data_IF_636797579504
#
_entry.id   IF_636797579504
#
_cell.length_a   1.000
_cell.length_b   1.000
_cell.length_c   1.000
_cell.angle_alpha   90.00
_cell.angle_beta   90.00
_cell.angle_gamma   90.00
#
_symmetry.space_group_name_H-M   'P 1'
#
loop_
_entity.id
_entity.type
_entity.pdbx_description
1 polymer ?
#
# COMPACT_ATOMS: atom_id res chain seq x y z
N UNK A 1 -84.44 20.23 8.00
CA UNK A 1 -84.42 21.64 7.44
C UNK A 1 -84.41 22.49 8.78
N UNK A 2 -83.74 23.94 8.56
CA UNK A 2 -84.11 25.03 8.83
C UNK A 2 -82.94 25.33 10.51
N UNK A 3 -81.76 25.19 10.23
CA UNK A 3 -81.51 27.37 9.90
C UNK A 3 -81.34 27.73 11.32
N UNK A 4 -80.34 28.12 12.08
CA UNK A 4 -79.75 29.13 12.57
C UNK A 4 -80.30 30.18 13.99
N UNK A 5 -79.52 30.62 15.29
CA UNK A 5 -79.24 32.19 14.99
C UNK A 5 -78.38 31.88 16.51
N UNK A 6 -77.14 32.12 16.91
CA UNK A 6 -76.54 33.21 16.77
C UNK A 6 -76.41 33.66 18.52
N UNK A 7 -75.17 33.89 18.82
CA UNK A 7 -74.57 35.16 19.80
C UNK A 7 -75.34 35.32 21.55
N UNK A 8 -74.03 35.20 22.11
CA UNK A 8 -73.46 36.41 23.17
C UNK A 8 -72.40 36.61 23.41
N UNK A 9 -71.34 37.20 23.22
CA UNK A 9 -70.33 37.25 24.02
C UNK A 9 -70.14 37.30 25.58
N UNK A 10 -68.80 37.00 25.84
CA UNK A 10 -68.06 38.04 27.15
C UNK A 10 -67.25 37.10 27.64
N UNK A 11 -66.19 36.98 27.43
CA UNK A 11 -65.01 37.77 27.81
C UNK A 11 -64.08 37.53 28.47
N UNK A 12 -62.16 37.76 28.56
CA UNK A 12 -61.59 37.13 29.40
C UNK A 12 -60.26 36.53 29.14
N UNK A 13 -59.13 37.20 28.55
CA UNK A 13 -57.98 36.55 28.05
C UNK A 13 -57.38 35.56 29.17
N UNK A 14 -56.66 34.76 28.94
CA UNK A 14 -55.70 33.90 29.47
C UNK A 14 -54.78 33.19 28.40
N UNK A 15 -53.82 33.58 27.90
CA UNK A 15 -53.10 32.80 27.06
C UNK A 15 -51.94 31.77 27.47
N UNK A 16 -52.18 30.68 27.43
CA UNK A 16 -51.41 29.63 28.29
C UNK A 16 -51.22 28.77 27.26
N UNK A 17 -50.03 28.73 26.86
CA UNK A 17 -49.29 26.59 26.34
C UNK A 17 -49.64 26.58 24.79
N UNK A 18 -48.98 26.76 23.90
CA UNK A 18 -48.57 26.33 22.48
C UNK A 18 -47.88 27.07 21.96
N UNK A 19 -46.44 26.76 22.50
CA UNK A 19 -45.46 27.67 21.57
C UNK A 19 -43.87 26.70 22.59
N UNK A 20 -43.37 25.73 23.17
CA UNK A 20 -42.60 24.88 23.42
C UNK A 20 -41.82 23.87 22.74
N UNK A 21 -42.97 23.47 22.15
CA UNK A 21 -42.34 21.48 21.67
C UNK A 21 -42.09 22.17 19.97
N UNK A 22 -42.35 23.02 19.60
CA UNK A 22 -41.55 22.68 18.05
C UNK A 22 -40.16 23.42 17.83
N UNK A 23 -39.81 24.26 18.76
CA UNK A 23 -38.83 24.64 18.68
C UNK A 23 -37.16 23.91 18.88
N UNK A 24 -37.81 23.08 20.14
CA UNK A 24 -37.15 22.39 20.24
C UNK A 24 -36.71 20.84 19.66
N UNK A 25 -37.46 20.72 18.64
CA UNK A 25 -37.39 19.54 17.68
C UNK A 25 -36.73 19.94 15.93
N UNK A 26 -37.02 21.24 16.24
CA UNK A 26 -36.05 21.93 15.12
C UNK A 26 -34.42 22.15 15.74
N UNK A 27 -34.73 22.62 16.85
CA UNK A 27 -33.03 22.23 17.04
C UNK A 27 -32.73 21.27 17.47
N UNK A 28 -33.32 20.39 17.75
CA UNK A 28 -32.59 18.60 17.65
C UNK A 28 -32.23 17.87 16.43
N UNK A 29 -32.97 18.25 15.67
CA UNK A 29 -32.41 18.00 14.24
C UNK A 29 -31.43 19.17 13.75
N UNK A 30 -31.00 20.07 13.93
CA UNK A 30 -30.42 20.62 13.65
C UNK A 30 -29.21 20.31 14.01
N UNK A 31 -28.76 19.82 15.57
CA UNK A 31 -27.93 19.72 16.36
C UNK A 31 -27.45 18.35 15.94
N UNK A 32 -28.47 17.15 15.43
CA UNK A 32 -28.17 16.09 14.59
C UNK A 32 -27.21 16.39 13.66
N UNK A 33 -28.40 16.90 12.16
CA UNK A 33 -27.75 17.32 11.00
C UNK A 33 -26.35 17.92 11.11
N UNK A 34 -26.17 18.71 11.63
CA UNK A 34 -24.47 19.31 12.05
C UNK A 34 -23.64 18.11 13.01
N UNK A 35 -24.42 17.47 13.49
CA UNK A 35 -23.58 16.08 14.00
C UNK A 35 -23.39 15.41 12.89
N UNK A 36 -24.46 15.32 11.98
CA UNK A 36 -24.19 14.07 11.10
C UNK A 36 -23.09 15.06 10.00
N UNK A 37 -23.02 15.92 9.75
CA UNK A 37 -21.92 17.04 8.83
C UNK A 37 -20.80 16.74 9.39
N UNK A 38 -20.28 16.80 10.81
CA UNK A 38 -19.18 16.65 11.72
C UNK A 38 -19.13 15.01 11.30
N UNK A 39 -19.58 14.11 11.28
CA UNK A 39 -19.24 12.61 11.21
C UNK A 39 -18.89 12.56 9.85
N UNK A 40 -18.68 13.25 8.79
CA UNK A 40 -18.19 12.43 7.63
C UNK A 40 -16.99 12.59 7.02
N UNK A 41 -15.90 12.90 8.25
CA UNK A 41 -14.34 12.44 7.80
C UNK A 41 -14.66 10.51 8.00
N UNK A 42 -14.38 10.67 6.43
CA UNK A 42 -14.26 8.63 6.17
C UNK A 42 -12.83 8.49 7.00
N UNK A 43 -12.47 7.77 7.77
CA UNK A 43 -11.66 7.49 8.30
C UNK A 43 -11.01 6.42 7.67
N UNK A 44 -10.56 6.60 6.81
CA UNK A 44 -9.89 5.50 5.59
C UNK A 44 -9.08 5.13 6.12
N UNK A 45 -9.05 4.33 7.43
CA UNK A 45 -8.02 3.59 7.71
C UNK A 45 -7.62 2.07 6.74
N UNK A 46 -6.36 1.75 6.97
CA UNK A 46 -5.62 0.56 5.94
C UNK A 46 -4.78 -0.26 6.61
N UNK A 47 -5.20 -1.52 6.15
CA UNK A 47 -4.19 -2.21 6.99
C UNK A 47 -2.60 -1.80 6.59
N UNK A 48 -2.47 -0.68 5.32
CA UNK A 48 -0.87 -0.65 5.69
C UNK A 48 -0.20 0.00 6.71
N UNK A 49 -1.59 0.94 7.98
CA UNK A 49 -1.26 1.06 9.12
C UNK A 49 -0.50 0.42 9.76
N UNK A 50 -0.15 -0.96 9.47
CA UNK A 50 0.83 -1.87 9.89
C UNK A 50 2.13 -1.56 9.64
N UNK A 51 2.45 -0.96 9.08
CA UNK A 51 3.72 -0.77 8.28
C UNK A 51 4.65 0.48 8.84
N UNK A 52 3.47 1.33 9.50
CA UNK A 52 3.92 3.00 9.86
C UNK A 52 3.95 2.34 11.21
N UNK A 53 3.31 1.31 12.34
CA UNK A 53 2.77 1.26 13.33
C UNK A 53 3.61 0.10 13.83
N UNK A 54 4.73 -0.18 14.50
CA UNK A 54 5.32 -1.42 14.99
C UNK A 54 4.35 -2.56 15.62
N UNK A 55 3.44 -3.65 15.15
CA UNK A 55 2.94 -4.57 15.77
C UNK A 55 3.64 -4.76 17.17
N UNK A 56 3.53 -4.40 18.42
CA UNK A 56 4.16 -4.77 19.44
C UNK A 56 3.25 -5.80 20.16
N UNK A 57 3.87 -7.57 20.25
CA UNK A 57 3.44 -8.97 20.63
C UNK A 57 3.54 -8.53 21.99
N UNK A 58 2.50 -8.26 23.00
CA UNK A 58 2.90 -8.49 24.43
C UNK A 58 3.57 -9.44 24.45
N UNK A 59 4.67 -9.85 25.37
CA UNK A 59 4.84 -11.21 26.28
C UNK A 59 4.47 -11.90 27.33
N UNK A 60 3.20 -10.86 27.52
CA UNK A 60 2.32 -11.62 28.83
C UNK A 60 0.93 -11.61 28.25
N UNK A 61 0.15 -13.03 28.14
CA UNK A 61 -0.97 -13.05 28.12
C UNK A 61 -1.95 -12.71 29.83
N UNK A 62 -2.05 -11.31 29.38
CA UNK A 62 -2.90 -10.92 30.92
C UNK A 62 -4.10 -10.71 30.82
N UNK A 63 -4.41 -11.84 31.80
CA UNK A 63 -6.52 -11.76 31.96
C UNK A 63 -6.92 -10.17 31.88
N UNK A 64 -7.66 -9.79 30.68
CA UNK A 64 -7.97 -8.27 30.83
C UNK A 64 -7.29 -7.75 29.57
N UNK A 65 -6.69 -8.07 28.57
CA UNK A 65 -6.07 -7.15 27.98
C UNK A 65 -6.78 -7.49 26.65
N UNK A 66 -7.15 -6.18 26.10
CA UNK A 66 -7.55 -5.79 25.11
C UNK A 66 -7.58 -7.13 23.51
N UNK A 67 -7.89 -7.79 23.04
CA UNK A 67 -7.11 -8.85 22.29
C UNK A 67 -6.20 -7.75 20.96
N UNK A 68 -5.48 -7.75 21.13
CA UNK A 68 -4.63 -7.36 19.88
C UNK A 68 -5.03 -6.94 18.72
N UNK A 69 -5.55 -7.48 17.65
CA UNK A 69 -6.73 -7.92 16.71
C UNK A 69 -7.70 -6.31 16.81
N UNK A 70 -8.00 -5.85 17.91
CA UNK A 70 -9.40 -5.41 18.12
C UNK A 70 -8.28 -3.85 18.57
N UNK A 71 -7.11 -3.57 18.64
CA UNK A 71 -5.97 -2.53 18.64
C UNK A 71 -5.49 -2.25 17.31
N UNK A 72 -5.52 -2.80 16.62
CA UNK A 72 -4.89 -2.61 15.30
C UNK A 72 -6.15 -1.93 14.50
N UNK A 73 -5.64 -0.87 14.24
CA UNK A 73 -6.31 -0.09 13.25
C UNK A 73 -6.12 -0.45 11.79
N UNK A 74 -7.26 0.20 11.11
CA UNK A 74 -7.33 -0.11 9.45
C UNK A 74 -7.56 -1.83 8.89
N UNK A 75 -7.61 -2.61 10.13
CA UNK A 75 -7.86 -4.02 10.06
C UNK A 75 -9.28 -3.78 9.14
N UNK A 76 -10.09 -4.87 7.71
CA UNK A 76 -11.16 -4.81 8.01
C UNK A 76 -11.53 -6.03 8.70
N UNK A 77 -12.91 -6.33 8.31
CA UNK A 77 -13.62 -7.60 9.65
C UNK A 77 -13.23 -8.73 9.51
N UNK A 78 -13.26 -9.26 7.67
CA UNK A 78 -12.31 -10.29 7.54
C UNK A 78 -10.73 -10.44 7.87
N UNK A 79 -9.98 -9.28 7.57
CA UNK A 79 -9.09 -8.65 8.30
C UNK A 79 -8.49 -9.65 9.51
N UNK A 80 -9.84 -9.13 10.72
CA UNK A 80 -9.82 -8.78 11.92
C UNK A 80 -10.22 -10.27 12.88
N UNK A 81 -10.67 -11.36 11.71
CA UNK A 81 -11.25 -12.61 11.60
C UNK A 81 -9.46 -13.69 11.54
N UNK A 82 -8.89 -13.36 10.19
CA UNK A 82 -7.73 -13.60 10.08
C UNK A 82 -6.32 -13.55 10.96
N UNK A 83 -6.61 -12.45 12.10
CA UNK A 83 -5.30 -11.85 12.99
C UNK A 83 -5.80 -12.58 13.65
N UNK A 84 -7.16 -12.94 14.33
CA UNK A 84 -7.68 -13.79 15.54
C UNK A 84 -6.98 -15.15 15.27
N UNK A 85 -6.90 -15.88 14.13
CA UNK A 85 -6.09 -17.26 13.89
C UNK A 85 -4.89 -17.02 13.92
N UNK A 86 -4.14 -15.96 13.31
CA UNK A 86 -2.94 -15.96 12.79
C UNK A 86 -2.38 -14.56 13.30
N UNK A 87 -2.50 -14.51 15.01
CA UNK A 87 -1.94 -13.43 15.67
C UNK A 87 -0.43 -13.35 15.73
N UNK A 88 0.54 -14.61 15.82
CA UNK A 88 1.65 -14.71 15.03
C UNK A 88 2.37 -13.91 13.70
N UNK A 89 1.07 -13.72 13.01
CA UNK A 89 1.62 -13.41 11.24
C UNK A 89 1.73 -11.98 11.33
N UNK A 90 1.01 -10.91 12.15
CA UNK A 90 0.69 -9.91 12.02
C UNK A 90 1.74 -8.90 12.13
N UNK A 91 3.03 -9.31 12.90
CA UNK A 91 4.40 -8.40 12.79
C UNK A 91 5.07 -8.79 11.53
N UNK A 92 4.73 -9.76 10.85
CA UNK A 92 5.73 -9.84 9.44
C UNK A 92 4.02 -9.04 8.45
N UNK A 93 3.12 -9.00 8.26
CA UNK A 93 2.08 -8.63 7.74
C UNK A 93 2.42 -6.96 7.69
N UNK A 94 3.16 -6.79 8.51
CA UNK A 94 3.51 -4.84 9.04
C UNK A 94 4.89 -4.80 8.73
N UNK A 95 6.17 -5.84 9.07
CA UNK A 95 7.30 -6.22 8.14
C UNK A 95 7.09 -5.76 6.85
N UNK A 96 6.30 -6.75 5.78
CA UNK A 96 5.78 -6.78 4.70
C UNK A 96 4.89 -5.40 4.01
N UNK A 97 3.99 -4.49 4.36
CA UNK A 97 3.67 -3.54 4.17
C UNK A 97 4.22 -2.15 4.33
N UNK A 98 5.69 -2.32 5.43
CA UNK A 98 6.40 -1.60 5.56
C UNK A 98 7.83 -1.47 4.65
N UNK A 99 8.28 -2.30 3.86
CA UNK A 99 9.02 -2.87 3.08
C UNK A 99 8.09 -2.77 1.76
N UNK A 100 6.86 -2.78 1.18
CA UNK A 100 6.62 -2.54 0.18
C UNK A 100 6.17 -0.76 0.12
N UNK A 101 6.00 -0.04 1.28
CA UNK A 101 6.02 1.67 1.29
C UNK A 101 7.24 1.95 0.65
N UNK A 102 8.51 1.36 1.26
CA UNK A 102 9.58 1.64 1.53
C UNK A 102 10.50 1.59 0.27
N UNK A 103 9.84 0.58 -0.59
CA UNK A 103 10.29 0.25 -1.82
C UNK A 103 9.56 0.89 -3.01
N UNK A 104 8.31 0.93 -2.95
CA UNK A 104 7.35 2.59 -3.68
C UNK A 104 8.14 3.32 -3.78
N UNK A 105 8.01 3.97 -2.22
CA UNK A 105 9.39 5.29 -2.24
C UNK A 105 10.58 5.07 -2.76
N UNK A 106 11.10 4.31 -2.96
CA UNK A 106 12.05 4.34 -3.57
C UNK A 106 12.22 4.03 -5.17
N UNK A 107 11.18 3.45 -5.60
CA UNK A 107 10.97 3.53 -7.10
C UNK A 107 10.08 4.56 -7.96
N UNK A 108 9.76 5.92 -6.61
CA UNK A 108 8.89 6.82 -6.90
C UNK A 108 10.00 7.73 -7.07
N UNK A 109 11.03 8.10 -6.09
CA UNK A 109 11.61 8.82 -5.74
C UNK A 109 12.25 10.22 -6.70
N UNK A 110 12.26 10.21 -7.84
CA UNK A 110 12.44 10.66 -9.04
C UNK A 110 10.63 10.90 -10.20
N UNK A 111 9.92 10.83 -9.26
CA UNK A 111 8.11 11.38 -9.90
C UNK A 111 7.55 11.96 -9.52
N UNK A 112 6.89 13.03 -9.95
CA UNK A 112 6.06 13.74 -9.47
C UNK A 112 5.54 12.99 -8.33
N UNK A 113 4.59 12.22 -8.64
CA UNK A 113 3.83 12.03 -7.32
C UNK A 113 5.61 10.47 -6.39
N UNK A 114 5.88 10.86 -5.48
CA UNK A 114 6.53 10.16 -4.88
C UNK A 114 6.67 8.61 -3.98
N UNK A 115 5.34 8.81 -4.21
CA UNK A 115 4.64 7.80 -3.06
C UNK A 115 4.45 7.61 -1.45
N UNK A 116 5.16 9.25 -1.33
CA UNK A 116 5.38 10.19 -0.06
C UNK A 116 3.84 9.05 1.17
N UNK A 117 4.18 9.19 2.00
CA UNK A 117 3.51 8.38 3.23
C UNK A 117 2.39 9.70 3.85
N UNK A 118 1.03 10.17 3.74
CA UNK A 118 0.35 11.24 4.22
C UNK A 118 0.12 11.25 5.60
N UNK A 119 0.00 10.02 6.31
CA UNK A 119 -0.43 9.84 7.91
C UNK A 119 -0.20 8.60 8.03
N UNK A 120 -0.17 7.78 9.06
CA UNK A 120 -0.37 6.58 9.61
C UNK A 120 -1.52 5.78 9.84
N UNK A 121 -2.48 6.39 9.49
CA UNK A 121 -3.76 5.38 9.59
C UNK A 121 -4.28 4.95 7.85
N UNK A 122 -4.53 6.18 7.26
CA UNK A 122 -4.60 5.51 5.66
C UNK A 122 -3.42 5.27 5.04
N UNK A 123 -2.18 5.57 5.44
CA UNK A 123 -0.92 6.20 5.09
C UNK A 123 -0.71 6.44 3.48
N UNK A 124 -1.93 6.13 2.27
CA UNK A 124 -1.32 6.88 0.91
C UNK A 124 -2.39 7.77 0.62
N UNK A 125 -3.23 7.94 1.65
CA UNK A 125 -4.39 8.54 1.93
C UNK A 125 -5.43 9.14 0.72
N UNK A 126 -5.86 9.87 0.15
CA UNK A 126 -6.71 10.03 -1.42
C UNK A 126 -6.42 9.54 -2.10
N UNK A 127 -5.40 9.44 -2.80
CA UNK A 127 -4.71 9.30 -4.05
C UNK A 127 -5.38 7.83 -4.07
N UNK A 128 -5.31 7.10 -3.01
CA UNK A 128 -5.97 5.51 -2.92
C UNK A 128 -7.45 5.09 -2.88
N UNK A 129 -8.20 6.69 -3.19
CA UNK A 129 -9.72 6.98 -3.68
C UNK A 129 -9.73 6.65 -5.05
N UNK A 130 -8.83 7.03 -5.86
CA UNK A 130 -8.85 6.93 -7.41
C UNK A 130 -8.15 5.59 -8.36
N UNK A 131 -8.56 5.15 -8.81
CA UNK A 131 -8.28 4.29 -10.10
C UNK A 131 -6.99 4.21 -10.93
N UNK A 132 -6.23 4.97 -10.55
CA UNK A 132 -4.76 5.52 -10.75
C UNK A 132 -4.05 4.32 -11.35
N UNK A 133 -2.69 4.44 -12.36
CA UNK A 133 -1.33 3.52 -12.41
C UNK A 133 -0.86 3.46 -11.08
N UNK A 134 -0.25 4.78 -10.39
CA UNK A 134 -0.07 4.91 -9.19
C UNK A 134 -0.49 3.64 -7.85
N UNK A 135 -1.84 3.73 -8.01
CA UNK A 135 -2.62 2.96 -7.14
C UNK A 135 -2.68 1.62 -7.23
N UNK A 136 -2.17 1.30 -8.68
CA UNK A 136 -2.31 -0.12 -9.32
C UNK A 136 -1.00 -0.64 -8.61
N UNK A 137 0.04 0.13 -9.15
CA UNK A 137 1.43 -0.15 -8.31
C UNK A 137 1.86 -0.61 -6.66
N UNK A 138 1.11 0.60 -6.18
CA UNK A 138 1.07 0.54 -4.48
C UNK A 138 0.15 -0.80 -4.14
N UNK A 139 -1.03 -1.28 -5.08
CA UNK A 139 -1.59 -2.60 -4.75
C UNK A 139 -0.86 -4.01 -4.59
N UNK A 140 0.15 -3.54 -5.99
CA UNK A 140 0.76 -4.75 -6.49
C UNK A 140 1.79 -5.16 -5.45
N UNK A 141 2.57 -3.68 -4.94
CA UNK A 141 3.72 -3.83 -4.34
C UNK A 141 4.24 -3.89 -2.73
N UNK A 142 2.87 -3.77 -2.34
CA UNK A 142 2.49 -4.31 -0.88
C UNK A 142 1.74 -5.66 -0.51
N UNK A 143 1.17 -6.44 -1.78
CA UNK A 143 0.82 -7.82 -1.31
C UNK A 143 2.45 -8.38 -1.81
N UNK A 144 2.94 -8.02 -2.90
CA UNK A 144 4.20 -8.26 -3.05
C UNK A 144 5.09 -8.82 -1.85
N UNK A 145 5.24 -7.78 -1.00
CA UNK A 145 5.79 -6.99 0.08
C UNK A 145 5.08 -8.05 1.42
N UNK A 146 4.02 -8.64 1.78
CA UNK A 146 3.37 -9.73 2.66
C UNK A 146 3.41 -11.17 2.20
N UNK A 147 3.82 -11.29 0.68
CA UNK A 147 4.70 -12.66 0.32
C UNK A 147 5.69 -12.41 0.76
N UNK A 148 6.63 -11.52 0.32
CA UNK A 148 8.10 -11.71 0.73
C UNK A 148 8.44 -11.90 2.38
N UNK A 149 7.90 -11.43 3.09
CA UNK A 149 8.35 -11.23 4.56
C UNK A 149 7.42 -12.72 5.02
N UNK A 150 6.39 -12.95 4.84
CA UNK A 150 5.77 -14.86 6.02
C UNK A 150 6.48 -15.24 4.86
N UNK A 151 6.69 -15.22 3.55
CA UNK A 151 7.57 -16.60 3.17
C UNK A 151 9.02 -16.84 3.70
N UNK A 152 9.79 -15.35 4.49
CA UNK A 152 11.01 -15.69 5.01
C UNK A 152 11.04 -16.18 6.51
N UNK A 153 9.65 -15.79 7.33
CA UNK A 153 9.21 -16.07 8.69
C UNK A 153 9.39 -17.54 8.83
N UNK A 154 8.36 -17.90 7.62
CA UNK A 154 8.42 -19.76 7.55
C UNK A 154 9.51 -20.07 7.40
N UNK A 155 10.26 -19.71 6.52
CA UNK A 155 11.84 -20.05 6.53
C UNK A 155 12.69 -20.48 7.83
N UNK A 156 12.64 -18.90 8.62
CA UNK A 156 13.35 -18.86 9.68
C UNK A 156 12.57 -19.41 11.04
N UNK A 157 11.62 -20.09 11.08
CA UNK A 157 11.10 -20.63 11.78
C UNK A 157 10.41 -19.87 12.75
N UNK A 158 9.29 -18.93 12.34
CA UNK A 158 9.19 -17.32 13.09
C UNK A 158 7.28 -17.50 13.47
N UNK A 159 7.40 -18.65 12.22
CA UNK A 159 5.54 -18.27 12.38
C UNK A 159 5.08 -20.27 12.76
N UNK A 160 4.22 -20.73 13.47
CA UNK A 160 4.06 -21.71 14.36
C UNK A 160 3.53 -22.65 13.08
N UNK A 161 2.80 -21.79 12.12
CA UNK A 161 1.30 -22.78 11.27
C UNK A 161 2.43 -23.27 9.53
N UNK A 162 3.79 -22.80 9.23
CA UNK A 162 4.30 -22.97 8.59
C UNK A 162 6.08 -23.05 8.83
N UNK A 163 6.76 -24.01 7.46
CA UNK A 163 8.32 -24.22 7.99
C UNK A 163 8.65 -23.81 6.22
N UNK A 164 9.88 -24.74 6.55
CA UNK A 164 11.04 -24.79 5.39
C UNK A 164 9.72 -25.09 4.25
N UNK A 165 10.46 -24.86 2.98
CA UNK A 165 9.30 -24.88 1.55
C UNK A 165 9.65 -26.00 1.35
N UNK A 166 8.64 -26.62 1.08
CA UNK A 166 8.65 -27.83 -0.02
C UNK A 166 7.91 -27.99 -1.34
N UNK A 167 9.01 -27.13 -1.84
CA UNK A 167 9.35 -26.56 -3.36
C UNK A 167 10.13 -27.97 -3.56
N UNK A 168 9.41 -28.58 -4.98
CA UNK A 168 9.82 -29.60 -5.64
C UNK A 168 11.34 -29.20 -6.29
N UNK A 169 12.34 -30.59 -6.30
CA UNK A 169 13.78 -29.73 -7.58
C UNK A 169 12.71 -29.58 -9.07
N UNK A 170 13.88 -28.52 -8.85
CA UNK A 170 13.59 -28.01 -10.25
C UNK A 170 13.90 -29.27 -11.51
N UNK A 171 13.63 -29.26 -12.57
CA UNK A 171 14.01 -29.98 -13.45
C UNK A 171 15.26 -29.76 -14.23
N UNK A 172 16.03 -28.42 -14.49
CA UNK A 172 17.03 -28.06 -14.89
C UNK A 172 17.80 -27.90 -14.08
N UNK A 173 17.96 -28.41 -13.12
CA UNK A 173 19.19 -28.19 -11.89
C UNK A 173 20.22 -29.60 -12.09
N UNK A 174 21.20 -29.44 -12.48
CA UNK A 174 22.08 -29.97 -12.72
C UNK A 174 22.34 -31.34 -11.19
N UNK A 175 21.98 -32.63 -11.95
CA UNK A 175 21.67 -33.74 -11.09
C UNK A 175 22.82 -33.67 -10.06
N UNK A 176 24.38 -33.72 -10.24
CA UNK A 176 25.33 -33.16 -9.02
C UNK A 176 24.70 -32.76 -7.88
N UNK A 177 24.04 -31.38 -8.05
CA UNK A 177 23.61 -30.53 -7.26
C UNK A 177 22.70 -31.17 -6.24
N UNK A 178 22.69 -31.19 -4.92
CA UNK A 178 21.76 -31.73 -4.25
C UNK A 178 20.86 -30.88 -3.68
N UNK A 179 19.42 -31.28 -3.96
CA UNK A 179 18.27 -30.30 -3.83
C UNK A 179 17.75 -30.42 -2.11
N UNK A 180 17.77 -29.35 -1.37
CA UNK A 180 17.82 -29.78 0.25
C UNK A 180 17.86 -28.16 1.11
N UNK A 181 17.74 -28.44 2.26
CA UNK A 181 18.29 -26.74 3.06
C UNK A 181 16.91 -26.42 3.18
N UNK A 182 16.87 -25.15 3.88
CA UNK A 182 15.52 -24.60 4.07
C UNK A 182 15.35 -23.37 3.20
N UNK A 183 14.53 -23.99 2.36
CA UNK A 183 14.38 -22.83 1.28
C UNK A 183 13.25 -21.79 1.47
N UNK A 184 13.09 -20.69 1.16
CA UNK A 184 11.28 -19.66 1.54
C UNK A 184 10.50 -20.36 0.93
N UNK A 185 9.39 -20.11 1.63
CA UNK A 185 8.06 -21.17 1.58
C UNK A 185 7.01 -19.87 1.17
N UNK A 186 7.16 -20.42 -0.16
CA UNK A 186 6.67 -18.84 -1.38
C UNK A 186 4.92 -19.65 -1.94
N UNK A 187 4.75 -20.82 -1.28
CA UNK A 187 3.13 -21.49 -1.75
C UNK A 187 2.60 -20.72 -0.10
N UNK A 188 2.98 -20.78 0.81
CA UNK A 188 2.24 -20.49 1.97
C UNK A 188 2.39 -19.10 1.94
N UNK A 189 3.01 -18.50 1.59
CA UNK A 189 3.63 -16.85 1.85
C UNK A 189 2.58 -16.19 0.84
N UNK A 190 2.37 -16.81 -0.75
CA UNK A 190 1.33 -16.60 -1.75
C UNK A 190 0.16 -16.95 -1.05
N UNK A 191 -0.46 -18.28 -0.52
CA UNK A 191 -1.75 -18.23 -0.22
C UNK A 191 -2.47 -17.63 0.60
N UNK A 192 -1.41 -17.10 2.03
CA UNK A 192 -1.65 -15.72 3.00
C UNK A 192 -1.86 -14.55 2.70
N UNK A 193 -1.11 -14.53 2.09
CA UNK A 193 -1.06 -12.63 1.37
C UNK A 193 -2.49 -12.53 0.66
N UNK A 194 -2.24 -13.51 -0.04
CA UNK A 194 -3.84 -13.60 -1.44
C UNK A 194 -5.57 -13.60 0.20
N UNK A 195 -5.15 -14.43 0.66
CA UNK A 195 -6.18 -14.35 2.04
C UNK A 195 -6.76 -13.16 3.02
N UNK A 196 -5.13 -12.80 3.24
CA UNK A 196 -5.58 -11.61 4.26
C UNK A 196 -5.48 -10.23 3.02
N UNK A 197 -4.63 -9.80 2.19
CA UNK A 197 -4.60 -8.70 1.25
C UNK A 197 -5.84 -8.87 0.88
N UNK A 198 -6.86 -9.62 0.33
CA UNK A 198 -7.62 -9.22 -0.79
C UNK A 198 -8.93 -9.05 0.19
N UNK A 199 -9.20 -9.89 1.72
CA UNK A 199 -10.17 -9.74 2.19
C UNK A 199 -10.82 -8.57 2.19
N UNK A 200 -10.55 -7.74 2.73
CA UNK A 200 -11.05 -5.98 2.55
C UNK A 200 -11.81 -6.26 1.04
N UNK A 201 -11.79 -6.12 -0.20
CA UNK A 201 -12.19 -6.34 -0.95
C UNK A 201 -12.89 -7.25 -1.73
N UNK A 202 -12.69 -8.44 -0.65
CA UNK A 202 -13.90 -9.62 -0.99
C UNK A 202 -15.28 -9.53 -0.27
N UNK A 203 -14.94 -8.95 1.23
CA UNK A 203 -15.63 -8.17 2.18
C UNK A 203 -17.39 -7.34 1.58
N UNK A 204 -16.80 -6.73 0.52
CA UNK A 204 -17.75 -5.75 0.42
C UNK A 204 -17.92 -6.30 -1.25
N UNK A 205 -19.71 -6.28 -1.09
CA UNK A 205 -20.42 -6.91 -2.66
C UNK A 205 -21.56 -5.38 -3.34
N UNK A 206 -20.23 -5.06 -4.32
CA UNK A 206 -21.14 -4.10 -5.01
C UNK A 206 -22.32 -4.23 -6.13
N UNK A 207 -22.98 -3.79 -6.87
CA UNK A 207 -23.97 -4.14 -8.10
C UNK A 207 -22.72 -4.02 -8.91
N UNK A 208 -22.92 -5.16 -9.71
CA UNK A 208 -22.34 -5.69 -11.21
C UNK A 208 -22.26 -4.64 -12.11
N UNK A 209 -21.20 -3.94 -12.73
CA UNK A 209 -21.00 -2.93 -13.77
C UNK A 209 -21.01 -1.88 -12.70
N UNK A 210 -21.01 -1.36 -11.46
CA UNK A 210 -20.25 -0.33 -11.10
C UNK A 210 -19.35 -0.06 -10.84
N UNK A 211 -18.80 1.20 -10.51
CA UNK A 211 -17.73 1.87 -10.62
C UNK A 211 -16.75 0.82 -9.66
N UNK A 212 -17.43 1.03 -8.69
CA UNK A 212 -17.04 0.03 -7.50
C UNK A 212 -16.54 -1.05 -7.73
N UNK A 213 -18.02 -1.77 -8.17
CA UNK A 213 -16.91 -3.15 -9.09
C UNK A 213 -15.67 -3.23 -9.80
N UNK A 214 -16.14 -2.69 -10.67
CA UNK A 214 -14.74 -2.06 -11.35
C UNK A 214 -13.04 -1.74 -10.46
N UNK A 215 -13.02 -1.39 -9.17
CA UNK A 215 -12.56 -0.93 -8.38
C UNK A 215 -11.82 -2.07 -7.52
N UNK A 216 -13.05 -2.99 -7.55
CA UNK A 216 -12.55 -4.13 -6.70
C UNK A 216 -11.82 -5.18 -7.78
N UNK A 217 -12.55 -5.75 -8.81
CA UNK A 217 -11.57 -5.89 -9.93
C UNK A 217 -10.21 -5.73 -10.28
N UNK A 218 -9.95 -4.31 -10.42
CA UNK A 218 -8.85 -3.67 -10.41
C UNK A 218 -7.90 -3.92 -9.48
N UNK A 219 -8.22 -3.61 -8.23
CA UNK A 219 -7.27 -4.24 -6.98
C UNK A 219 -6.94 -5.49 -6.88
N UNK A 220 -7.69 -6.55 -7.28
CA UNK A 220 -7.48 -8.42 -6.83
C UNK A 220 -6.48 -8.10 -8.46
N UNK A 221 -6.98 -7.76 -9.31
CA UNK A 221 -5.79 -7.82 -10.28
C UNK A 221 -4.48 -7.77 -10.08
N UNK A 222 -4.51 -6.34 -9.52
CA UNK A 222 -2.73 -5.71 -8.96
C UNK A 222 -2.56 -6.59 -7.92
N UNK A 223 -3.35 -6.97 -7.04
CA UNK A 223 -2.44 -7.51 -5.21
C UNK A 223 -2.18 -9.17 -6.23
N UNK A 224 -2.93 -9.89 -7.32
CA UNK A 224 -2.90 -11.10 -8.22
C UNK A 224 -1.02 -11.16 -8.72
N UNK A 225 -0.97 -9.59 -9.48
CA UNK A 225 -0.19 -9.35 -10.23
C UNK A 225 1.15 -9.27 -9.32
N UNK A 226 1.39 -8.09 -7.97
CA UNK A 226 2.05 -8.37 -7.37
C UNK A 226 2.80 -9.79 -6.77
N UNK A 227 1.58 -10.30 -6.27
CA UNK A 227 2.10 -11.93 -5.41
C UNK A 227 2.61 -12.68 -6.88
N UNK A 228 2.74 -13.08 -8.07
CA UNK A 228 3.16 -13.26 -9.28
C UNK A 228 4.32 -12.64 -9.14
N UNK A 229 4.93 -11.69 -9.18
CA UNK A 229 6.29 -10.88 -9.43
C UNK A 229 7.19 -11.46 -8.69
N UNK A 230 7.11 -12.09 -7.27
CA UNK A 230 7.65 -12.45 -6.13
C UNK A 230 7.39 -14.25 -6.58
N UNK A 231 6.61 -14.33 -6.99
CA UNK A 231 6.84 -16.02 -7.45
C UNK A 231 7.88 -16.31 -8.95
N UNK A 232 7.74 -15.62 -9.52
CA UNK A 232 8.17 -15.74 -10.93
C UNK A 232 9.66 -15.11 -10.28
N UNK A 233 10.09 -14.49 -9.57
CA UNK A 233 11.29 -13.84 -9.77
C UNK A 233 11.89 -14.91 -8.62
N UNK A 234 11.49 -15.81 -8.38
CA UNK A 234 12.04 -16.76 -7.33
C UNK A 234 13.35 -17.49 -7.60
N UNK A 235 13.89 -17.67 -7.10
CA UNK A 235 15.28 -18.50 -7.97
C UNK A 235 15.87 -19.71 -7.30
N UNK A 236 16.72 -20.23 -7.88
CA UNK A 236 17.61 -21.58 -7.12
C UNK A 236 18.67 -20.70 -5.89
N UNK A 237 18.71 -20.90 -4.63
CA UNK A 237 19.71 -20.52 -4.31
C UNK A 237 21.01 -21.86 -4.02
N UNK A 238 22.08 -21.42 -3.92
CA UNK A 238 22.93 -22.50 -3.95
C UNK A 238 24.19 -22.34 -2.45
N UNK A 239 24.49 -23.50 -1.69
CA UNK A 239 25.82 -23.20 -0.62
C UNK A 239 26.58 -24.37 -1.52
N UNK A 240 27.82 -23.73 -1.63
CA UNK A 240 29.10 -24.85 -1.85
C UNK A 240 29.93 -25.53 -0.04
N UNK A 241 29.86 -26.66 -0.33
CA UNK A 241 30.41 -27.16 0.45
C UNK A 241 31.46 -27.92 0.33
N UNK A 242 32.94 -27.74 0.73
CA UNK A 242 33.80 -28.17 0.25
C UNK A 242 35.10 -28.07 1.04
N UNK A 243 36.20 -27.89 1.22
CA UNK A 243 37.33 -28.11 1.61
C UNK A 243 38.22 -27.08 0.98
N UNK A 244 38.55 -26.04 2.15
CA UNK A 244 38.77 -24.40 1.67
C UNK A 244 37.29 -23.71 1.08
N UNK A 245 36.70 -24.11 1.01
CA UNK A 245 35.31 -23.09 0.26
C UNK A 245 35.44 -23.70 -0.98
N UNK A 246 35.71 -24.75 -1.73
CA UNK A 246 35.54 -25.22 -2.71
C UNK A 246 34.15 -25.87 -2.76
N UNK A 247 33.94 -25.86 -4.14
CA UNK A 247 32.35 -26.28 -4.79
C UNK A 247 32.15 -27.55 -5.52
N UNK A 248 32.95 -28.90 -4.57
CA UNK A 248 32.83 -29.89 -4.87
C UNK A 248 31.52 -30.72 -4.53
N UNK A 249 31.18 -30.47 -3.79
CA UNK A 249 29.33 -30.73 -3.07
C UNK A 249 28.80 -29.36 -2.86
N UNK A 250 27.42 -29.50 -3.57
CA UNK A 250 26.44 -28.25 -3.44
C UNK A 250 25.24 -28.62 -3.43
N UNK A 251 24.76 -27.52 -1.95
CA UNK A 251 23.06 -27.67 -1.52
C UNK A 251 22.63 -26.90 -2.28
N UNK A 252 21.30 -26.93 -2.62
CA UNK A 252 20.33 -25.39 -3.04
C UNK A 252 18.89 -26.31 -2.77
N UNK A 253 18.71 -24.80 -2.74
CA UNK A 253 16.96 -24.73 -1.96
C UNK A 253 15.97 -23.30 -3.29
N UNK A 254 15.00 -23.46 -3.01
CA UNK A 254 14.40 -22.34 -3.37
C UNK A 254 14.67 -21.02 -2.49
N UNK A 255 14.88 -19.68 -3.23
CA UNK A 255 14.93 -18.56 -2.58
C UNK A 255 14.43 -17.23 -3.19
N UNK A 256 13.74 -16.56 -2.71
CA UNK A 256 13.46 -15.31 -3.01
C UNK A 256 14.42 -14.60 -3.48
N UNK A 257 13.91 -13.58 -4.79
CA UNK A 257 14.72 -12.36 -5.61
C UNK A 257 14.85 -11.47 -3.71
N UNK A 258 16.05 -10.85 -4.14
CA UNK A 258 16.28 -9.60 -3.23
C UNK A 258 14.76 -8.50 -3.62
N UNK A 259 14.11 -8.10 -2.36
CA UNK A 259 12.80 -7.27 -2.48
C UNK A 259 13.20 -6.01 -3.66
N UNK A 260 14.29 -5.32 -4.20
CA UNK A 260 14.64 -4.25 -4.75
C UNK A 260 14.24 -5.02 -6.51
N UNK A 261 14.71 -6.01 -6.62
CA UNK A 261 14.32 -7.20 -7.87
C UNK A 261 13.24 -6.84 -8.02
N UNK A 262 12.08 -6.99 -7.52
CA UNK A 262 10.45 -7.10 -7.06
C UNK A 262 10.43 -5.89 -7.74
N UNK A 263 10.58 -4.90 -6.69
CA UNK A 263 10.41 -3.20 -7.03
C UNK A 263 10.34 -3.28 -8.70
N UNK A 264 11.94 -3.09 -8.94
CA UNK A 264 12.13 -2.80 -10.56
C UNK A 264 11.31 -3.42 -11.57
N UNK A 265 10.94 -4.81 -11.29
CA UNK A 265 10.13 -5.82 -11.87
C UNK A 265 8.72 -5.03 -11.99
N UNK A 266 8.26 -4.85 -10.84
CA UNK A 266 6.56 -4.27 -10.99
C UNK A 266 6.44 -2.54 -11.47
N UNK A 267 7.58 -1.54 -11.44
CA UNK A 267 8.04 -0.64 -11.75
C UNK A 267 8.19 -0.53 -13.44
N UNK A 268 8.80 -1.10 -13.99
CA UNK A 268 8.39 -1.95 -15.38
C UNK A 268 7.09 -1.98 -15.89
N UNK A 269 6.18 -3.00 -14.96
CA UNK A 269 5.04 -3.19 -15.16
C UNK A 269 4.18 -1.73 -14.99
N UNK A 270 4.49 -1.04 -14.24
CA UNK A 270 3.29 -0.09 -14.19
C UNK A 270 4.43 1.17 -15.31
N UNK A 271 4.67 1.37 -15.81
CA UNK A 271 5.24 2.28 -17.10
C UNK A 271 4.61 1.58 -18.00
N UNK A 272 4.20 0.36 -18.36
CA UNK A 272 3.36 -0.45 -19.56
C UNK A 272 2.48 -0.82 -18.87
N UNK A 273 1.24 -0.03 -18.03
CA UNK A 273 0.45 -0.97 -16.91
C UNK A 273 -1.04 -0.62 -18.33
N UNK A 274 -2.04 -1.33 -18.69
CA UNK A 274 -3.35 -0.92 -19.24
C UNK A 274 -4.41 -0.35 -18.56
N UNK A 275 -4.79 0.32 -19.33
CA UNK A 275 -6.02 1.26 -18.98
C UNK A 275 -7.43 0.18 -19.43
N UNK A 276 -8.28 0.05 -18.18
CA UNK A 276 -9.66 -0.68 -18.18
C UNK A 276 -10.94 -0.01 -18.28
N UNK A 277 -12.25 -0.10 -18.61
CA UNK A 277 -13.31 -0.05 -18.69
C UNK A 277 -14.13 -0.87 -18.65
N UNK A 278 -15.49 -0.71 -17.94
CA UNK A 278 -16.52 -2.04 -17.90
C UNK A 278 -17.06 -1.61 -19.32
N UNK A 279 -16.81 -3.08 -19.57
CA UNK A 279 -18.04 -3.67 -20.76
C UNK A 279 -19.72 -3.62 -20.16
N UNK A 280 -20.47 -3.81 -21.10
CA UNK A 280 -21.89 -3.91 -20.86
C UNK A 280 -21.92 -5.41 -19.77
N UNK A 281 -21.27 -6.27 -20.08
CA UNK A 281 -21.15 -7.54 -19.27
C UNK A 281 -21.11 -7.38 -17.56
N UNK A 282 -20.32 -6.12 -17.57
CA UNK A 282 -19.38 -6.14 -16.12
C UNK A 282 -18.27 -6.57 -16.12
N UNK A 283 -17.53 -6.72 -17.27
CA UNK A 283 -16.73 -7.06 -17.03
C UNK A 283 -15.21 -6.10 -17.56
N UNK A 284 -14.27 -6.16 -16.93
CA UNK A 284 -13.07 -5.14 -17.58
C UNK A 284 -12.36 -5.50 -18.72
N UNK A 285 -12.34 -4.87 -19.73
CA UNK A 285 -11.54 -4.97 -21.18
C UNK A 285 -10.89 -3.64 -21.30
N UNK A 286 -9.99 -4.16 -22.03
CA UNK A 286 -8.84 -2.92 -22.64
C UNK A 286 -9.70 -1.43 -22.99
N UNK A 287 -9.33 -0.89 -22.78
CA UNK A 287 -9.75 0.39 -23.24
C UNK A 287 -9.15 1.05 -25.06
N UNK A 288 -8.05 0.92 -24.92
CA UNK A 288 -7.40 0.91 -26.28
C UNK A 288 -7.46 -1.11 -26.41
N UNK A 289 -8.31 -1.66 -28.05
CA UNK A 289 -8.03 -2.66 -28.51
C UNK A 289 -7.07 -3.26 -29.37
N UNK A 290 -6.16 -1.87 -29.73
CA UNK A 290 -4.92 -2.19 -30.59
C UNK A 290 -3.75 -2.91 -29.76
N UNK A 291 -3.82 -2.61 -28.48
CA UNK A 291 -2.85 -3.46 -27.46
C UNK A 291 -3.41 -4.96 -27.24
N UNK A 292 -2.39 -5.57 -26.43
CA UNK A 292 -2.65 -7.29 -26.41
C UNK A 292 -3.42 -6.67 -24.76
N UNK A 293 -4.46 -7.37 -24.51
CA UNK A 293 -4.82 -7.72 -23.21
C UNK A 293 -4.00 -8.25 -22.28
N UNK A 294 -4.15 -7.53 -21.33
CA UNK A 294 -3.19 -7.49 -20.13
C UNK A 294 -3.11 -9.35 -19.72
N UNK A 295 -2.01 -9.58 -18.86
CA UNK A 295 -2.36 -10.76 -18.80
C UNK A 295 -2.73 -11.06 -16.63
N UNK A 296 -2.60 -12.12 -16.14
CA UNK A 296 -2.04 -11.31 -14.75
C UNK A 296 -1.04 -11.09 -14.09
N UNK A 297 -0.12 -11.06 -14.81
CA UNK A 297 1.23 -10.10 -14.84
C UNK A 297 1.35 -8.98 -15.14
N UNK A 298 0.48 -8.55 -15.41
CA UNK A 298 0.61 -7.43 -15.77
C UNK A 298 -0.30 -6.06 -15.02
N UNK A 299 0.30 -4.93 -14.63
CA UNK A 299 -0.96 -3.91 -13.58
C UNK A 299 -1.88 -2.76 -14.55
N UNK A 300 -2.73 -3.11 -13.78
CA UNK A 300 -4.38 -2.24 -14.80
C UNK A 300 -4.65 -1.23 -14.04
N UNK A 301 -5.14 -0.15 -14.63
CA UNK A 301 -5.99 0.97 -14.37
C UNK A 301 -7.39 0.75 -14.50
N UNK A 302 -8.33 1.67 -13.80
CA UNK A 302 -9.44 2.42 -14.74
C UNK A 302 -9.54 3.74 -14.46
N UNK A 303 -9.26 4.62 -14.05
CA UNK A 303 -8.73 6.30 -13.91
C UNK A 303 -7.50 6.84 -14.27
N UNK A 304 -7.57 7.98 -15.15
CA UNK A 304 -6.16 8.83 -14.94
C UNK A 304 -6.11 9.00 -14.09
N UNK A 305 -4.45 8.74 -13.97
CA UNK A 305 -3.46 10.14 -13.19
C UNK A 305 -4.16 10.83 -13.08
N UNK A 306 -4.00 11.90 -11.24
CA UNK A 306 -4.62 13.60 -11.26
C UNK A 306 -3.09 13.72 -11.92
N UNK A 307 -3.33 15.35 -11.48
CA UNK A 307 -1.87 16.23 -11.77
C UNK A 307 -1.64 16.51 -10.95
N UNK A 308 -0.13 16.18 -10.50
CA UNK A 308 0.62 15.75 -9.27
C UNK A 308 1.54 16.83 -9.19
N UNK A 309 1.60 17.82 -9.97
CA UNK A 309 2.06 18.98 -10.15
C UNK A 309 1.79 20.47 -9.83
N UNK A 310 0.44 20.35 -8.69
CA UNK A 310 -0.09 21.25 -7.84
C UNK A 310 -0.41 20.85 -6.74
N UNK A 311 -0.57 20.94 -5.86
CA UNK A 311 -1.17 20.35 -4.12
C UNK A 311 -2.77 20.46 -4.50
N UNK A 312 -3.28 19.55 -4.21
CA UNK A 312 -4.75 19.22 -4.09
C UNK A 312 -5.33 18.10 -3.27
N UNK A 313 -5.67 18.76 -2.27
CA UNK A 313 -6.74 17.69 -1.20
C UNK A 313 -7.40 16.53 -1.49
N UNK A 314 -8.16 17.46 -2.55
CA UNK A 314 -8.97 15.80 -2.69
C UNK A 314 -8.59 15.11 -3.80
N UNK A 315 -7.55 14.96 -4.44
CA UNK A 315 -6.66 14.60 -5.44
C UNK A 315 -5.80 13.21 -4.55
N UNK A 316 -5.71 14.23 -3.24
CA UNK A 316 -4.53 13.80 -2.69
C UNK A 316 -3.09 14.33 -2.83
N UNK A 317 -3.26 14.70 -4.11
CA UNK A 317 -1.68 15.15 -4.39
C UNK A 317 -0.88 16.25 -3.57
N UNK A 318 0.32 16.06 -3.49
CA UNK A 318 0.93 17.25 -2.68
C UNK A 318 1.72 18.08 -3.28
N UNK A 319 1.83 18.61 -4.38
CA UNK A 319 2.25 19.01 -5.73
C UNK A 319 3.87 18.77 -5.66
N UNK A 320 4.51 19.75 -6.56
CA UNK A 320 5.91 19.54 -6.57
C UNK A 320 6.64 20.61 -5.89
N UNK A 321 5.98 22.10 -5.55
CA UNK A 321 6.75 22.77 -4.95
C UNK A 321 7.73 22.10 -3.78
N UNK A 322 9.08 23.16 -3.82
CA UNK A 322 10.22 22.62 -2.74
C UNK A 322 10.62 21.54 -3.21
N UNK A 323 10.33 20.51 -4.46
CA UNK A 323 11.26 19.34 -4.68
C UNK A 323 12.86 19.27 -4.94
N UNK A 324 13.48 19.13 -4.67
CA UNK A 324 14.55 18.66 -5.73
C UNK A 324 14.50 18.00 -6.78
N UNK A 325 14.98 18.74 -7.63
CA UNK A 325 15.97 18.47 -9.16
C UNK A 325 16.40 18.35 -9.44
N UNK A 326 16.42 17.94 -11.10
CA UNK A 326 18.41 17.47 -11.78
C UNK A 326 17.97 18.89 -12.70
N UNK A 327 18.99 19.45 -12.73
CA UNK A 327 19.31 20.47 -13.75
C UNK A 327 19.86 20.21 -15.03
N UNK A 328 20.56 18.73 -15.10
CA UNK A 328 21.53 18.58 -16.41
C UNK A 328 20.66 17.10 -16.76
N UNK A 329 19.37 16.85 -16.19
CA UNK A 329 18.44 15.75 -16.61
C UNK A 329 17.26 15.86 -17.21
N UNK A 330 17.18 15.33 -18.46
CA UNK A 330 16.05 15.47 -19.30
C UNK A 330 15.07 14.38 -18.94
N UNK A 331 15.03 13.43 -17.97
CA UNK A 331 14.41 12.76 -17.74
C UNK A 331 12.92 13.60 -16.75
N UNK A 332 12.72 12.61 -15.70
CA UNK A 332 11.39 12.88 -15.17
C UNK A 332 12.06 13.87 -13.44
N UNK A 333 13.42 13.31 -13.37
CA UNK A 333 14.07 13.98 -12.34
C UNK A 333 14.65 15.22 -12.82
N UNK A 334 14.38 15.25 -13.89
CA UNK A 334 15.08 17.24 -14.45
C UNK A 334 14.09 18.22 -14.32
N UNK A 335 14.33 19.17 -13.69
CA UNK A 335 13.77 20.20 -13.26
C UNK A 335 12.92 21.00 -14.04
N UNK A 336 13.09 20.52 -15.48
CA UNK A 336 11.48 20.85 -16.22
C UNK A 336 10.27 20.68 -16.16
N UNK A 337 10.58 19.07 -15.98
CA UNK A 337 9.70 18.31 -16.16
C UNK A 337 8.78 18.03 -14.56
N UNK A 338 9.99 17.89 -13.26
CA UNK A 338 9.70 17.48 -12.17
C UNK A 338 9.04 19.09 -11.63
N UNK A 339 9.42 20.30 -11.83
CA UNK A 339 8.89 21.24 -11.58
C UNK A 339 7.63 22.23 -12.38
N UNK A 340 7.33 21.31 -13.24
CA UNK A 340 6.39 21.49 -14.49
C UNK A 340 5.76 23.00 -15.20
N UNK A 341 7.48 23.16 -16.04
CA UNK A 341 7.27 24.35 -16.06
C UNK A 341 7.24 26.02 -15.50
N UNK A 342 7.38 25.62 -14.10
CA UNK A 342 7.22 26.49 -12.92
C UNK A 342 8.56 27.70 -12.43
N UNK A 343 9.63 26.86 -13.37
CA UNK A 343 10.84 27.09 -12.67
C UNK A 343 11.50 26.81 -11.43
N UNK A 344 12.71 26.98 -11.27
CA UNK A 344 13.44 26.23 -9.92
C UNK A 344 14.56 27.51 -9.32
N UNK A 345 14.62 27.25 -8.05
CA UNK A 345 15.67 28.00 -7.42
C UNK A 345 16.82 27.56 -7.37
N UNK A 346 18.16 27.98 -7.18
CA UNK A 346 19.52 27.77 -6.96
C UNK A 346 19.71 27.88 -5.97
N UNK A 347 20.52 27.11 -5.31
CA UNK A 347 20.82 27.23 -3.78
C UNK A 347 22.21 26.47 -3.36
N UNK A 348 23.63 26.93 -3.10
CA UNK A 348 24.03 26.49 -2.72
C UNK A 348 24.29 25.75 -1.43
N UNK A 349 24.20 24.28 -1.53
CA UNK A 349 24.23 23.50 0.34
C UNK A 349 25.16 22.63 0.63
N UNK A 350 26.01 22.65 2.01
CA UNK A 350 27.16 21.86 1.84
C UNK A 350 27.00 20.21 2.12
N UNK A 351 27.29 19.42 0.80
CA UNK A 351 27.32 17.69 1.22
C UNK A 351 28.22 17.35 1.61
N UNK A 352 27.85 16.53 2.82
CA UNK A 352 29.18 15.49 3.49
C UNK A 352 28.37 14.10 3.12
N UNK A 353 30.08 13.61 2.42
CA UNK A 353 29.78 12.54 2.86
C UNK A 353 31.11 11.83 2.67
N UNK A 354 31.16 10.37 2.91
CA UNK A 354 32.32 9.80 3.83
C UNK A 354 33.44 9.37 2.62
N UNK A 355 34.17 9.90 2.25
CA UNK A 355 35.14 9.97 1.16
C UNK A 355 36.84 9.16 1.87
N UNK A 356 37.39 8.71 1.19
CA UNK A 356 38.88 8.31 1.39
C UNK A 356 39.14 6.77 2.33
N UNK A 357 37.90 6.11 2.30
CA UNK A 357 37.50 4.65 3.15
C UNK A 357 38.84 3.89 2.95
N UNK A 358 39.17 3.59 3.96
CA UNK A 358 40.28 3.10 3.85
C UNK A 358 40.10 1.43 5.34
N UNK A 359 39.98 0.53 4.64
CA UNK A 359 39.76 -1.02 5.34
C UNK A 359 40.59 -0.76 6.27
N UNK A 360 40.77 -1.27 7.45
CA UNK A 360 41.67 -1.66 8.47
C UNK A 360 41.26 -3.35 7.73
N UNK A 361 42.33 -4.22 8.56
CA UNK A 361 42.79 -5.58 8.63
C UNK A 361 42.19 -5.89 10.06
N UNK A 362 41.18 -5.42 10.87
CA UNK A 362 40.44 -5.65 12.07
C UNK A 362 39.23 -5.28 11.94
N UNK A 363 38.67 -5.58 10.74
CA UNK A 363 37.06 -5.40 10.43
C UNK A 363 36.25 -4.06 10.69
N UNK A 364 36.81 -3.08 10.36
CA UNK A 364 36.41 -1.72 10.41
C UNK A 364 36.96 -0.59 9.21
N UNK A 365 35.95 -0.09 8.73
CA UNK A 365 36.39 0.58 7.59
C UNK A 365 36.30 2.27 8.27
N UNK A 366 37.31 3.01 8.36
CA UNK A 366 37.44 4.22 8.85
C UNK A 366 37.86 5.39 7.43
N UNK A 367 36.83 6.08 7.61
CA UNK A 367 36.52 7.25 6.39
C UNK A 367 36.67 8.14 7.16
N UNK A 368 36.98 9.51 6.10
CA UNK A 368 37.48 10.75 6.39
C UNK A 368 35.57 11.47 5.85
N UNK A 369 35.03 12.33 6.64
CA UNK A 369 34.39 13.43 6.41
C UNK A 369 35.08 14.26 4.72
N UNK A 370 34.48 13.90 3.86
CA UNK A 370 34.69 15.22 2.87
C UNK A 370 33.72 16.20 2.62
N UNK A 371 33.44 17.34 3.02
CA UNK A 371 32.89 18.49 2.44
C UNK A 371 32.50 19.47 1.07
N UNK A 372 31.56 19.28 0.22
CA UNK A 372 31.70 19.73 -0.71
C UNK A 372 30.41 20.33 -0.75
N UNK A 373 30.34 21.63 -1.56
CA UNK A 373 29.75 23.22 -2.08
C UNK A 373 28.96 22.76 -3.20
N UNK A 374 27.70 21.86 -3.03
CA UNK A 374 27.16 21.70 -4.55
C UNK A 374 25.67 22.59 -4.50
N UNK A 375 25.77 23.07 -5.82
CA UNK A 375 24.80 23.47 -6.31
C UNK A 375 23.32 22.42 -6.29
N UNK A 376 22.40 22.75 -5.79
CA UNK A 376 21.65 21.99 -5.81
C UNK A 376 19.75 23.26 -6.18
N UNK A 377 18.61 22.13 -6.86
CA UNK A 377 17.50 23.20 -7.74
C UNK A 377 16.43 22.75 -6.91
N UNK A 378 15.42 23.51 -6.74
CA UNK A 378 14.26 23.22 -6.07
C UNK A 378 12.90 23.84 -6.18
N UNK A 379 12.09 22.70 -7.07
CA UNK A 379 10.94 23.60 -7.71
C UNK A 379 10.17 24.90 -7.00
N UNK A 380 9.77 25.67 -7.81
CA UNK A 380 9.12 27.01 -7.05
C UNK A 380 7.41 26.72 -7.01
#
# INVERSE_FOLDING_TARGET
>A
MRKNLWTFQFGGEASGLVGSAMVSQHFVVLLMSLYCLTQSVVESSSWWSLGMNPVQMPEVYIIGAQPLCSQLSGLSQGQKKLCQLYQDHMQFIGDGAKTGIKECQYQFRHRRWNCSTVDNTSVFGRVMQIGSRETAFTYAISAAGVVNAVSRACREGELSTCGCSRAARPKDLPRDWLWGGCGDNLDYGYRFAKEFVDAREREKIYQKGSYESSRIMMNLHNNEAGRRAVSTLADVACKCHGVSGSCSLKTCWLQLADFRKVGDHLKEKYDSAGAMKLNTRGKLVQVNNKFNSPTMNDLVYIDPSPDYCVHNESTGSLGTQGRLCNKTSEGMDGCELMCCGRGYDQFKTVQTERCHCKFHWCCYVKCKKCTEVVDQFACK
#
